data_IF_399315589590
#
_entry.id   IF_399315589590
#
_cell.length_a   1.000
_cell.length_b   1.000
_cell.length_c   1.000
_cell.angle_alpha   90.00
_cell.angle_beta   90.00
_cell.angle_gamma   90.00
#
_symmetry.space_group_name_H-M   'P 1'
#
loop_
_entity.id
_entity.type
_entity.pdbx_description
1 polymer ?
#
# COMPACT_ATOMS: atom_id res chain seq x y z
N UNK A 1 -4.52 -6.94 -21.23
CA UNK A 1 -3.60 -6.29 -21.43
C UNK A 1 -2.87 -6.37 -19.74
N UNK A 2 -1.69 -7.30 -19.98
CA UNK A 2 -0.91 -7.03 -18.34
C UNK A 2 -0.33 -5.78 -18.24
N UNK A 3 -1.16 -4.77 -17.70
CA UNK A 3 0.00 -3.34 -17.04
C UNK A 3 0.85 -4.75 -15.96
N UNK A 4 1.97 -3.89 -16.36
CA UNK A 4 3.51 -4.08 -15.91
C UNK A 4 2.95 -3.81 -14.30
N UNK A 5 2.51 -4.50 -13.77
CA UNK A 5 2.50 -4.31 -11.94
C UNK A 5 3.37 -3.82 -11.24
N UNK A 6 5.14 -3.61 -12.05
CA UNK A 6 5.98 -2.65 -11.27
C UNK A 6 6.07 -1.97 -12.31
N UNK A 7 6.46 -0.64 -11.61
CA UNK A 7 6.77 0.30 -12.59
C UNK A 7 8.18 0.95 -11.99
N UNK A 8 9.01 1.83 -12.00
CA UNK A 8 9.92 2.46 -11.36
C UNK A 8 9.30 3.59 -10.57
N UNK A 9 8.10 4.26 -11.11
CA UNK A 9 7.65 5.08 -10.69
C UNK A 9 6.81 4.37 -8.52
N UNK A 10 6.64 3.47 -8.92
CA UNK A 10 6.09 2.86 -7.83
C UNK A 10 7.49 1.98 -6.98
N UNK A 11 8.87 2.23 -7.19
CA UNK A 11 9.76 1.85 -6.48
C UNK A 11 10.45 3.55 -5.99
N UNK A 12 9.91 3.27 -4.59
CA UNK A 12 10.95 4.48 -3.43
C UNK A 12 12.26 3.73 -2.77
N UNK A 13 13.08 4.42 -2.97
CA UNK A 13 14.71 4.26 -2.05
C UNK A 13 14.51 5.38 -0.78
N UNK A 14 14.68 4.72 0.66
CA UNK A 14 15.96 6.27 1.34
C UNK A 14 14.42 6.75 1.80
N UNK A 15 12.62 6.05 2.05
CA UNK A 15 11.68 7.03 1.93
C UNK A 15 11.83 7.44 3.40
N UNK A 16 11.79 8.79 3.44
CA UNK A 16 11.71 9.45 4.66
C UNK A 16 10.37 9.05 5.70
N UNK A 17 10.50 8.13 6.34
CA UNK A 17 9.08 7.56 7.51
C UNK A 17 10.20 7.48 8.87
N UNK A 18 9.30 8.25 10.03
CA UNK A 18 10.24 7.96 10.96
C UNK A 18 9.22 6.62 12.03
N UNK A 19 8.16 6.49 11.49
CA UNK A 19 6.60 5.69 12.24
C UNK A 19 6.39 4.96 11.15
N UNK A 20 5.75 3.63 11.74
CA UNK A 20 4.77 2.44 10.91
C UNK A 20 3.62 3.42 10.22
N UNK A 21 3.23 4.23 10.92
CA UNK A 21 2.23 5.27 10.57
C UNK A 21 2.42 6.15 9.15
N UNK A 22 3.48 6.40 9.50
CA UNK A 22 4.12 7.51 8.27
C UNK A 22 4.83 6.81 6.95
N UNK A 23 5.06 5.35 7.35
CA UNK A 23 5.67 4.77 5.73
C UNK A 23 4.34 4.35 5.63
N UNK A 24 3.42 3.80 6.30
CA UNK A 24 2.15 2.93 5.62
C UNK A 24 1.35 4.11 4.65
N UNK A 25 1.58 5.48 5.40
CA UNK A 25 0.62 6.34 4.70
C UNK A 25 1.40 7.18 3.45
N UNK A 26 2.65 6.87 3.14
CA UNK A 26 3.30 7.34 2.08
C UNK A 26 3.13 5.75 0.38
N UNK A 27 3.26 4.55 1.41
CA UNK A 27 3.40 3.23 0.61
C UNK A 27 1.73 3.54 -0.13
N UNK A 28 0.85 3.77 0.43
CA UNK A 28 -0.92 3.51 0.12
C UNK A 28 -0.88 4.87 -0.89
N UNK A 29 -0.32 6.20 -0.52
CA UNK A 29 -0.61 7.85 -1.60
C UNK A 29 0.11 6.91 -2.99
N UNK A 30 1.48 6.02 -3.02
CA UNK A 30 2.22 5.85 -3.90
C UNK A 30 1.29 4.87 -4.74
N UNK A 31 0.44 3.89 -4.04
CA UNK A 31 -0.26 2.26 -4.69
C UNK A 31 -1.45 3.37 -5.25
N UNK A 32 -1.91 3.85 -4.41
CA UNK A 32 -3.24 4.77 -4.92
C UNK A 32 -3.06 5.73 -6.38
N UNK A 33 -2.27 6.28 -6.25
CA UNK A 33 -1.85 7.01 -7.67
C UNK A 33 -1.86 5.82 -8.63
N UNK A 34 -0.87 5.16 -8.62
CA UNK A 34 -0.58 4.20 -9.66
C UNK A 34 -1.93 3.18 -10.20
N UNK A 35 -2.55 3.01 -9.40
CA UNK A 35 -3.68 2.21 -9.70
C UNK A 35 -5.00 2.38 -10.02
N UNK A 36 -4.55 4.43 -9.35
CA UNK A 36 -6.04 5.09 -10.33
C UNK A 36 -7.25 5.29 -9.24
N UNK A 37 -6.75 4.86 -7.87
CA UNK A 37 -7.41 4.92 -6.57
C UNK A 37 -7.69 6.00 -5.39
N UNK A 38 -8.27 6.04 -4.74
CA UNK A 38 -8.49 6.79 -4.00
C UNK A 38 -7.25 6.49 -2.72
N UNK A 39 -6.79 7.63 -2.07
CA UNK A 39 -5.64 7.17 -1.29
C UNK A 39 -5.74 6.81 -0.06
N UNK A 40 -7.58 7.78 0.43
CA UNK A 40 -7.54 7.36 1.80
C UNK A 40 -8.36 5.92 1.81
N UNK A 41 -8.99 5.50 0.88
CA UNK A 41 -9.40 3.94 0.89
C UNK A 41 -8.04 3.12 0.94
N UNK A 42 -7.56 3.07 0.32
CA UNK A 42 -5.64 2.35 0.30
C UNK A 42 -5.37 2.29 1.57
N UNK A 43 -5.16 3.69 2.03
CA UNK A 43 -5.06 3.58 3.54
C UNK A 43 -5.23 3.09 4.56
N UNK A 44 -6.49 3.44 4.34
CA UNK A 44 -7.81 2.54 5.63
C UNK A 44 -7.67 1.04 5.76
N UNK A 45 -7.68 0.92 4.66
CA UNK A 45 -7.37 -0.81 4.19
C UNK A 45 -6.60 -1.31 4.88
N UNK A 46 -5.03 -1.08 4.44
CA UNK A 46 -4.02 -1.09 4.95
C UNK A 46 -3.73 -1.31 7.05
N UNK A 47 -4.37 0.17 6.99
CA UNK A 47 -4.55 0.45 8.46
C UNK A 47 -5.44 -0.37 9.07
N UNK A 48 -6.29 -1.43 8.39
CA UNK A 48 -7.08 -1.80 9.08
C UNK A 48 -6.66 -3.88 8.97
N UNK A 49 -5.73 -3.94 7.95
CA UNK A 49 -5.51 -5.15 8.10
C UNK A 49 -4.21 -5.08 8.85
N UNK A 50 -3.60 -3.91 8.95
CA UNK A 50 -1.96 -3.63 9.91
C UNK A 50 -2.48 -4.47 11.46
N UNK A 51 -3.90 -4.03 11.78
CA UNK A 51 -4.39 -4.03 13.02
C UNK A 51 -4.01 -5.35 13.68
N UNK A 52 -4.66 -6.27 12.24
CA UNK A 52 -5.04 -7.48 12.80
C UNK A 52 -4.01 -8.77 13.03
N UNK A 53 -2.71 -7.96 13.01
CA UNK A 53 -1.37 -8.33 13.28
C UNK A 53 -0.26 -7.88 12.16
N UNK A 54 0.52 -7.45 12.38
CA UNK A 54 2.24 -7.10 11.65
C UNK A 54 1.97 -7.53 10.49
N UNK A 55 2.32 -7.14 9.16
CA UNK A 55 2.67 -7.81 8.13
C UNK A 55 3.97 -7.93 7.98
N UNK A 56 5.24 -8.00 8.96
CA UNK A 56 6.43 -7.70 8.70
C UNK A 56 6.73 -9.63 9.33
N UNK A 57 7.51 -10.00 8.38
CA UNK A 57 7.89 -11.54 8.01
C UNK A 57 9.39 -11.95 8.71
N UNK A 58 9.79 -10.69 9.30
CA UNK A 58 11.14 -10.85 9.70
C UNK A 58 12.13 -10.09 8.86
N UNK A 59 13.67 -10.25 9.57
CA UNK A 59 14.91 -9.86 8.76
C UNK A 59 14.62 -8.50 8.07
N UNK A 60 13.79 -7.48 8.54
CA UNK A 60 13.73 -6.21 7.86
C UNK A 60 12.81 -5.81 6.80
N UNK A 61 11.81 -7.00 6.70
CA UNK A 61 10.90 -6.96 5.54
C UNK A 61 9.54 -7.22 6.35
N UNK A 62 8.49 -6.42 4.88
CA UNK A 62 7.42 -6.72 5.29
C UNK A 62 6.33 -6.75 3.99
N UNK A 63 5.31 -7.01 3.86
CA UNK A 63 4.37 -6.74 2.96
C UNK A 63 3.10 -6.32 3.34
N UNK A 64 3.00 -4.96 3.34
CA UNK A 64 1.55 -3.99 3.60
C UNK A 64 0.84 -4.49 2.46
N UNK A 65 -0.69 -5.25 2.57
CA UNK A 65 -1.32 -5.72 1.78
C UNK A 65 -3.02 -5.45 2.27
N UNK A 66 -4.15 -4.98 1.93
CA UNK A 66 -5.28 -4.97 1.98
C UNK A 66 -6.25 -5.30 0.38
N UNK A 67 -7.59 -5.78 0.89
CA UNK A 67 -7.85 -6.29 -0.13
C UNK A 67 -9.27 -5.20 -0.07
N UNK A 68 -9.91 -4.75 -1.18
CA UNK A 68 -10.37 -3.17 -1.61
C UNK A 68 -11.46 -3.81 -2.31
N UNK A 69 -12.67 -3.37 -2.20
CA UNK A 69 -14.02 -3.36 -2.39
C UNK A 69 -13.81 -2.82 -3.90
N UNK A 70 -13.74 -3.30 -4.99
CA UNK A 70 -14.09 -2.91 -6.26
C UNK A 70 -16.21 -2.66 -6.40
N UNK A 71 -16.19 -1.78 -6.94
CA UNK A 71 -17.40 -1.19 -7.22
C UNK A 71 -17.87 -2.68 -8.23
N UNK A 72 -18.90 -3.29 -7.97
CA UNK A 72 -18.68 -4.29 -9.26
C UNK A 72 -20.07 -2.94 -10.21
N UNK A 73 -19.27 -3.30 -11.53
CA UNK A 73 -19.61 -2.78 -13.04
C UNK A 73 -20.58 -3.80 -12.68
N UNK A 74 -22.09 -3.65 -12.91
CA UNK A 74 -23.03 -4.45 -13.51
C UNK A 74 -23.26 -4.29 -15.18
#
# INVERSE_FOLDING_TARGET
MTTATFTPDVVACRLAATSKKQLLQQLSTMAAAHAGLCDRKVLSAIISREKLGSTGIGNGLALPHAILDRPRVR
#
